data_IF_202990005719
#
_entry.id   IF_202990005719
#
_cell.length_a   1.000
_cell.length_b   1.000
_cell.length_c   1.000
_cell.angle_alpha   90.00
_cell.angle_beta   90.00
_cell.angle_gamma   90.00
#
_symmetry.space_group_name_H-M   'P 1'
#
loop_
_entity.id
_entity.type
_entity.pdbx_description
1 polymer ?
#
# COMPACT_ATOMS: atom_id res chain seq x y z
N UNK A 1 8.03 -21.06 7.46
CA UNK A 1 7.87 -22.45 7.33
C UNK A 1 8.65 -22.94 5.65
N UNK A 2 8.33 -22.33 4.53
CA UNK A 2 8.98 -22.93 3.14
C UNK A 2 10.42 -22.74 3.34
N UNK A 3 11.12 -21.89 4.17
CA UNK A 3 12.42 -21.45 4.62
C UNK A 3 13.19 -22.96 5.11
N UNK A 4 12.69 -23.25 5.92
CA UNK A 4 13.28 -24.46 6.62
C UNK A 4 13.18 -25.99 6.11
N UNK A 5 12.25 -25.95 5.06
CA UNK A 5 12.77 -27.30 3.92
C UNK A 5 13.48 -26.85 3.08
N UNK A 6 13.59 -25.60 2.55
CA UNK A 6 14.97 -25.91 1.11
C UNK A 6 16.26 -25.66 2.30
N UNK A 7 16.86 -25.12 2.95
CA UNK A 7 17.79 -24.90 3.39
C UNK A 7 18.46 -25.46 4.82
N UNK A 8 18.86 -26.42 5.00
CA UNK A 8 18.98 -27.42 6.48
C UNK A 8 20.21 -26.68 7.09
N UNK A 9 20.88 -26.00 6.20
CA UNK A 9 22.50 -25.26 6.70
C UNK A 9 22.84 -23.98 6.07
N UNK A 10 22.83 -22.68 7.04
CA UNK A 10 24.28 -21.97 7.37
C UNK A 10 23.30 -20.52 7.95
N UNK A 11 23.64 -20.53 8.67
CA UNK A 11 24.08 -19.04 10.10
C UNK A 11 22.52 -18.58 10.44
N UNK A 12 22.35 -18.54 11.75
CA UNK A 12 20.92 -17.16 12.10
C UNK A 12 21.68 -16.29 11.46
N UNK A 13 20.71 -15.38 10.67
CA UNK A 13 21.03 -14.26 10.12
C UNK A 13 21.43 -13.64 11.27
N UNK A 14 22.64 -12.60 11.12
CA UNK A 14 22.97 -12.09 12.03
C UNK A 14 22.01 -10.71 12.42
N UNK A 15 22.01 -10.47 14.24
CA UNK A 15 20.79 -9.79 14.58
C UNK A 15 20.87 -8.41 13.74
N UNK A 16 22.40 -7.67 13.64
CA UNK A 16 22.48 -6.83 12.69
C UNK A 16 21.66 -6.60 11.39
N UNK A 17 22.06 -7.77 10.44
CA UNK A 17 20.92 -7.72 9.23
C UNK A 17 19.52 -7.75 9.10
N UNK A 18 18.82 -8.35 10.59
CA UNK A 18 17.33 -8.64 10.78
C UNK A 18 17.45 -6.87 11.02
N UNK A 19 18.06 -6.01 11.71
CA UNK A 19 17.74 -4.70 12.59
C UNK A 19 17.89 -3.70 11.30
N UNK A 20 19.01 -3.74 10.25
CA UNK A 20 19.44 -3.09 9.27
C UNK A 20 18.05 -3.04 7.95
N UNK A 21 17.89 -4.41 7.59
CA UNK A 21 16.29 -4.57 7.14
C UNK A 21 15.17 -3.78 7.35
N UNK A 22 15.01 -4.21 9.11
CA UNK A 22 13.71 -3.27 9.29
C UNK A 22 13.81 -2.01 9.44
N UNK A 23 15.09 -1.14 10.08
CA UNK A 23 15.51 0.09 9.98
C UNK A 23 15.08 0.59 8.28
N UNK A 24 15.43 -0.12 6.99
CA UNK A 24 15.00 0.44 6.21
C UNK A 24 13.75 0.82 5.85
N UNK A 25 12.92 -0.25 5.72
CA UNK A 25 11.64 -0.15 5.91
C UNK A 25 10.90 0.56 6.44
N UNK A 26 11.15 0.69 7.91
CA UNK A 26 11.08 2.41 8.60
C UNK A 26 11.44 3.24 7.96
N UNK A 27 12.53 3.52 7.64
CA UNK A 27 13.02 5.06 6.93
C UNK A 27 12.51 4.67 5.79
N UNK A 28 11.98 3.92 4.65
CA UNK A 28 11.16 3.91 3.33
C UNK A 28 9.91 4.45 4.02
N UNK A 29 9.33 3.86 4.94
CA UNK A 29 8.10 4.14 5.23
C UNK A 29 7.21 5.67 5.61
N UNK A 30 8.27 5.82 6.80
CA UNK A 30 8.65 7.60 7.05
C UNK A 30 8.89 8.24 6.39
N UNK A 31 10.11 8.00 5.10
CA UNK A 31 9.94 9.33 3.88
C UNK A 31 8.66 9.42 2.85
N UNK A 32 8.05 8.04 2.89
CA UNK A 32 7.10 7.45 2.23
C UNK A 32 5.83 8.54 3.30
N UNK A 33 5.53 8.13 4.46
CA UNK A 33 4.49 9.09 5.39
C UNK A 33 4.73 10.94 5.22
N UNK A 34 6.40 11.18 4.85
CA UNK A 34 6.56 12.98 4.92
C UNK A 34 6.23 12.98 3.57
N UNK A 35 6.56 12.23 2.59
CA UNK A 35 5.86 13.00 1.02
C UNK A 35 4.10 12.64 0.60
N UNK A 36 3.84 11.86 1.99
CA UNK A 36 2.27 11.44 1.26
C UNK A 36 1.59 11.75 2.81
N UNK A 37 0.91 12.91 3.60
CA UNK A 37 0.43 13.43 4.23
C UNK A 37 -0.97 12.39 4.21
N UNK A 38 -1.76 12.00 3.39
CA UNK A 38 -2.68 11.09 3.04
C UNK A 38 -2.04 9.58 3.08
N UNK A 39 -3.13 9.11 4.55
CA UNK A 39 -3.15 7.34 4.78
C UNK A 39 -3.80 6.93 3.43
N UNK A 40 -4.67 7.61 2.54
CA UNK A 40 -5.50 6.51 1.47
C UNK A 40 -4.50 6.14 0.62
N UNK A 41 -3.59 6.89 -0.08
CA UNK A 41 -2.97 6.24 -1.35
C UNK A 41 -1.15 5.24 -1.04
N UNK A 42 -1.14 5.40 0.45
CA UNK A 42 -0.28 4.29 0.89
C UNK A 42 -0.78 2.88 0.85
N UNK A 43 -2.39 2.63 1.44
CA UNK A 43 -2.98 1.89 1.66
C UNK A 43 -3.63 0.95 -0.11
N UNK A 44 -3.33 2.40 -0.74
CA UNK A 44 -3.82 2.15 -2.17
C UNK A 44 -2.74 1.42 -3.16
N UNK A 45 -1.16 1.60 -2.76
CA UNK A 45 -0.10 1.21 -2.91
C UNK A 45 0.33 0.10 -2.49
N UNK A 46 0.06 0.01 -1.50
CA UNK A 46 0.48 -1.38 -0.59
C UNK A 46 -0.52 -2.51 -0.79
N UNK A 47 -1.99 -1.73 -1.17
CA UNK A 47 -2.93 -3.24 -1.57
C UNK A 47 -2.62 -3.56 -3.38
N UNK A 48 -2.63 -3.44 -4.27
CA UNK A 48 -1.92 -3.28 -5.35
C UNK A 48 -0.34 -3.75 -5.44
N UNK A 49 0.67 -3.81 -4.55
CA UNK A 49 1.82 -4.13 -4.40
C UNK A 49 1.77 -5.39 -3.52
N UNK A 50 0.76 -5.57 -2.59
CA UNK A 50 0.69 -6.95 -2.55
C UNK A 50 -0.50 -7.66 -2.76
N UNK A 51 -1.17 -7.45 -3.16
CA UNK A 51 -2.58 -8.20 -4.02
C UNK A 51 -1.86 -8.51 -5.09
N UNK A 52 -1.70 -7.82 -6.16
CA UNK A 52 -1.25 -8.33 -7.61
C UNK A 52 -0.07 -9.42 -7.48
N UNK A 53 1.14 -8.97 -6.88
CA UNK A 53 1.59 -10.62 -6.63
C UNK A 53 1.33 -12.00 -5.94
N UNK A 54 0.80 -11.73 -5.04
CA UNK A 54 0.10 -12.96 -4.59
C UNK A 54 -1.11 -13.49 -5.46
N UNK A 55 -1.66 -12.85 -6.41
CA UNK A 55 -2.95 -13.16 -6.79
C UNK A 55 -2.11 -13.56 -8.53
N UNK A 56 -1.59 -13.10 -8.73
CA UNK A 56 -0.66 -13.46 -10.34
C UNK A 56 0.45 -14.11 -10.30
N UNK A 57 1.15 -14.88 -8.75
CA UNK A 57 2.23 -15.19 -8.85
C UNK A 57 1.97 -16.82 -8.06
N UNK A 58 1.28 -16.52 -7.15
CA UNK A 58 1.18 -17.94 -7.15
C UNK A 58 0.40 -18.97 -7.66
N UNK A 59 -0.62 -18.97 -8.16
CA UNK A 59 -1.30 -19.99 -8.98
C UNK A 59 0.24 -20.07 -9.89
N UNK A 60 0.66 -19.62 -10.97
CA UNK A 60 1.41 -19.88 -12.19
C UNK A 60 2.35 -20.82 -11.10
N UNK A 61 2.84 -20.27 -10.28
CA UNK A 61 4.15 -20.90 -9.22
C UNK A 61 3.82 -22.68 -8.71
N UNK A 62 2.13 -22.38 -8.36
CA UNK A 62 1.79 -23.79 -8.27
C UNK A 62 1.57 -24.60 -9.34
N UNK A 63 1.37 -24.46 -10.28
CA UNK A 63 1.35 -24.81 -12.10
C UNK A 63 2.27 -25.39 -12.15
N UNK A 64 3.09 -24.80 -12.08
CA UNK A 64 4.58 -24.50 -12.58
C UNK A 64 5.21 -26.00 -11.88
N UNK A 65 4.92 -26.23 -10.33
CA UNK A 65 5.73 -27.04 -9.73
C UNK A 65 4.44 -28.49 -9.77
N UNK A 66 3.26 -28.08 -10.02
CA UNK A 66 3.14 -29.44 -9.75
C UNK A 66 2.88 -29.87 -11.44
N UNK A 67 3.11 -29.31 -12.24
CA UNK A 67 3.27 -29.90 -13.63
C UNK A 67 4.60 -30.14 -13.75
N UNK A 68 5.81 -30.01 -13.57
CA UNK A 68 7.14 -30.61 -13.62
C UNK A 68 7.45 -30.76 -15.12
N UNK A 69 6.84 -29.55 -15.82
CA UNK A 69 7.43 -29.46 -17.37
C UNK A 69 8.06 -28.50 -18.06
N UNK A 70 8.75 -28.07 -18.77
CA UNK A 70 9.79 -27.00 -19.14
C UNK A 70 9.26 -25.90 -19.42
N UNK A 71 9.47 -25.16 -19.26
CA UNK A 71 8.75 -23.60 -18.12
C UNK A 71 8.65 -22.44 -20.48
N UNK A 72 8.97 -23.34 -21.49
CA UNK A 72 8.74 -22.76 -22.61
C UNK A 72 8.28 -23.80 -23.30
N UNK A 73 6.95 -24.20 -23.32
CA UNK A 73 6.06 -25.11 -23.97
C UNK A 73 4.85 -24.35 -23.63
N UNK A 74 4.59 -24.51 -25.06
CA UNK A 74 3.32 -23.87 -25.73
C UNK A 74 2.18 -24.21 -24.69
N UNK A 75 1.94 -25.26 -24.10
CA UNK A 75 1.23 -25.67 -22.77
C UNK A 75 0.54 -24.80 -21.97
N UNK A 76 1.80 -23.80 -21.54
CA UNK A 76 1.93 -22.66 -20.40
C UNK A 76 1.07 -21.21 -20.71
N UNK A 77 -0.02 -21.19 -22.23
CA UNK A 77 -0.08 -20.38 -22.38
C UNK A 77 -0.72 -19.65 -21.19
N UNK A 78 -1.62 -20.32 -20.54
CA UNK A 78 -2.78 -19.39 -19.65
C UNK A 78 -2.00 -18.82 -18.36
N UNK A 79 -1.06 -19.89 -17.85
CA UNK A 79 0.03 -19.17 -16.76
C UNK A 79 1.05 -17.65 -16.65
N UNK A 80 0.98 -17.92 -18.01
CA UNK A 80 2.08 -17.19 -18.94
C UNK A 80 0.90 -15.27 -19.02
N UNK A 81 -0.05 -16.09 -19.66
CA UNK A 81 -1.08 -14.62 -19.76
C UNK A 81 -1.82 -14.03 -18.77
N UNK A 82 -1.70 -14.57 -17.92
CA UNK A 82 -2.55 -14.53 -16.23
C UNK A 82 -1.14 -13.65 -15.46
N UNK A 83 0.21 -14.23 -15.41
CA UNK A 83 0.93 -13.18 -14.92
C UNK A 83 1.30 -12.07 -15.56
N UNK A 84 1.40 -11.35 -16.44
CA UNK A 84 1.84 -10.56 -17.68
C UNK A 84 0.56 -9.69 -17.54
N UNK A 85 -0.72 -10.13 -17.52
CA UNK A 85 -2.02 -9.42 -17.60
C UNK A 85 -1.66 -8.20 -16.14
N UNK A 86 -1.69 -9.52 -14.73
CA UNK A 86 -1.42 -8.78 -13.53
C UNK A 86 -0.37 -7.87 -13.17
N UNK A 87 0.58 -7.97 -14.23
CA UNK A 87 2.06 -7.18 -14.19
C UNK A 87 1.34 -5.83 -14.91
N UNK A 88 0.95 -6.28 -15.89
CA UNK A 88 0.69 -4.87 -16.82
C UNK A 88 -0.90 -3.87 -15.73
N UNK A 89 -1.34 -4.65 -15.28
CA UNK A 89 -3.09 -3.86 -14.37
C UNK A 89 -1.65 -3.77 -12.81
N UNK A 90 -1.23 -3.64 -12.30
CA UNK A 90 -0.31 -3.19 -10.91
C UNK A 90 1.15 -1.80 -12.14
N UNK A 91 1.04 -2.60 -12.77
CA UNK A 91 2.08 -1.29 -13.09
C UNK A 91 0.84 0.39 -13.72
N UNK A 92 -0.02 -0.14 -14.45
CA UNK A 92 -0.75 0.76 -14.22
C UNK A 92 -1.49 1.45 -13.21
N UNK A 93 -1.82 0.87 -12.11
CA UNK A 93 -2.87 0.71 -11.02
C UNK A 93 -1.09 2.21 -10.10
N UNK A 94 -0.02 1.68 -10.12
CA UNK A 94 1.10 2.48 -9.86
C UNK A 94 1.36 3.63 -10.18
N UNK A 95 1.16 3.65 -11.44
CA UNK A 95 1.46 5.25 -12.28
C UNK A 95 -0.14 5.76 -12.01
N UNK A 96 -1.25 5.52 -11.92
CA UNK A 96 -2.43 6.40 -11.59
C UNK A 96 -2.27 6.47 -10.29
N UNK A 97 -1.55 5.94 -9.31
CA UNK A 97 -1.64 6.73 -7.90
C UNK A 97 -0.60 7.53 -7.78
N UNK A 98 1.09 7.55 -8.91
CA UNK A 98 1.52 8.61 -8.86
C UNK A 98 1.05 9.80 -9.10
N UNK A 99 -0.26 9.79 -10.48
CA UNK A 99 -0.25 10.84 -11.53
C UNK A 99 -1.58 11.27 -10.53
N UNK A 100 -2.16 11.00 -9.96
CA UNK A 100 -3.38 11.37 -8.94
C UNK A 100 -2.32 12.21 -7.65
N UNK A 101 -1.39 11.55 -7.07
CA UNK A 101 -0.16 12.34 -6.52
C UNK A 101 0.14 14.04 -6.86
N UNK A 102 0.52 13.62 -8.12
CA UNK A 102 1.05 14.93 -8.65
C UNK A 102 0.14 16.12 -9.06
N UNK A 103 -1.46 15.36 -9.41
CA UNK A 103 -2.20 16.48 -9.32
C UNK A 103 -2.99 17.32 -8.33
N UNK A 104 -2.18 17.01 -7.08
CA UNK A 104 -2.04 17.83 -5.87
C UNK A 104 -3.37 17.88 -5.03
N UNK A 105 -3.86 16.38 -5.36
CA UNK A 105 -4.93 16.65 -3.99
C UNK A 105 -4.17 16.29 -2.69
N UNK A 106 -3.30 17.35 -2.21
CA UNK A 106 -2.88 17.91 -1.07
C UNK A 106 -3.88 17.27 0.35
N UNK A 107 -3.32 15.74 0.50
CA UNK A 107 -4.48 16.33 1.93
C UNK A 107 -4.44 17.23 2.72
N UNK A 108 -5.55 18.16 2.69
CA UNK A 108 -5.59 19.81 3.10
C UNK A 108 -5.98 19.13 4.89
N UNK A 109 -4.94 18.92 5.40
CA UNK A 109 -4.83 18.75 6.69
C UNK A 109 -5.84 20.75 7.07
N UNK A 110 -7.13 20.51 7.30
CA UNK A 110 -7.66 21.37 7.64
C UNK A 110 -8.99 22.25 6.32
N UNK A 111 -8.93 21.40 5.23
CA UNK A 111 -10.50 21.63 4.56
C UNK A 111 -11.56 21.33 5.76
N UNK A 112 -11.81 22.35 6.56
CA UNK A 112 -13.33 21.95 7.88
C UNK A 112 -14.50 21.35 6.89
N UNK A 113 -15.29 20.42 7.20
CA UNK A 113 -16.44 19.91 6.58
C UNK A 113 -17.11 20.49 6.02
N UNK A 114 -18.52 20.76 5.44
CA UNK A 114 -19.44 21.48 4.84
C UNK A 114 -20.09 21.96 6.24
N UNK A 115 -20.19 20.86 7.33
CA UNK A 115 -21.33 21.52 7.99
C UNK A 115 -20.45 22.09 9.51
N UNK A 116 -19.34 22.68 9.67
CA UNK A 116 -18.43 23.26 10.17
C UNK A 116 -18.84 24.67 9.97
N UNK A 117 -19.16 24.94 8.49
CA UNK A 117 -19.20 26.50 7.93
C UNK A 117 -20.98 27.05 8.29
N UNK A 118 -21.69 25.80 8.48
CA UNK A 118 -23.51 25.78 8.34
C UNK A 118 -23.71 26.83 10.11
N UNK A 119 -22.61 26.49 10.94
CA UNK A 119 -23.01 27.35 12.25
C UNK A 119 -22.87 28.40 11.99
N UNK A 120 -21.82 29.09 10.70
CA UNK A 120 -21.91 30.41 11.10
C UNK A 120 -22.67 31.34 10.15
N UNK A 121 -23.25 30.77 9.19
CA UNK A 121 -24.55 31.37 8.28
C UNK A 121 -26.14 31.74 8.84
N UNK A 122 -26.25 30.60 9.60
CA UNK A 122 -27.48 30.02 9.99
C UNK A 122 -27.91 31.44 11.91
N UNK A 123 -27.28 32.13 12.33
CA UNK A 123 -27.11 33.59 12.86
C UNK A 123 -27.13 34.44 12.62
N UNK A 124 -29.00 35.14 11.99
CA UNK A 124 -28.94 36.80 13.01
C UNK A 124 -29.05 36.89 14.33
N UNK A 125 -28.52 36.81 15.13
CA UNK A 125 -28.54 37.01 16.81
C UNK A 125 -28.43 36.23 17.65
N UNK A 126 -27.28 35.53 17.82
CA UNK A 126 -27.03 35.62 18.88
C UNK A 126 -25.38 35.32 19.40
N UNK A 127 -25.00 36.40 20.32
CA UNK A 127 -23.92 36.92 21.34
C UNK A 127 -23.13 36.16 21.60
N UNK A 128 -22.18 36.42 21.04
CA UNK A 128 -20.75 35.50 22.01
C UNK A 128 -20.03 35.72 23.16
N UNK A 129 -20.26 35.21 23.86
CA UNK A 129 -19.05 34.96 24.92
C UNK A 129 -18.81 33.26 25.08
N UNK A 130 -16.86 32.96 25.42
CA UNK A 130 -15.91 32.84 24.78
C UNK A 130 -16.48 31.73 26.75
N UNK A 131 -16.30 30.42 25.96
CA UNK A 131 -16.12 29.29 26.90
C UNK A 131 -15.81 27.98 26.65
N UNK A 132 -14.28 27.46 26.33
CA UNK A 132 -13.80 26.71 27.14
C UNK A 132 -14.53 25.37 27.06
N UNK A 133 -14.26 24.49 26.08
CA UNK A 133 -14.98 23.16 26.68
C UNK A 133 -13.98 22.18 26.60
N UNK A 134 -13.31 21.48 27.68
CA UNK A 134 -12.32 20.53 28.44
C UNK A 134 -12.92 19.30 28.05
N UNK A 135 -12.35 18.62 27.07
CA UNK A 135 -12.06 17.52 27.01
C UNK A 135 -12.94 16.59 27.84
N UNK A 136 -14.08 15.60 27.34
CA UNK A 136 -14.09 14.30 27.59
C UNK A 136 -15.29 13.55 27.07
N UNK A 137 -14.39 12.33 26.78
CA UNK A 137 -15.39 11.04 26.45
C UNK A 137 -16.29 11.09 25.11
#
# INVERSE_FOLDING_TARGET
VIENVLFPSSQPAPLWRHIVVSLVIVLTNAALSMTTDCLGIVLELNGVLAACPLAFIIPPVCVMRLRQEPIFSKSNIVPILIATFGTLVAVIGFIMAIYNFSKGSQCSHGREMEYCLMESLGSPNMTTTPSNFTLRT
#
